data_IF_744433116881
#
_entry.id   IF_744433116881
#
_cell.length_a   1.000
_cell.length_b   1.000
_cell.length_c   1.000
_cell.angle_alpha   90.00
_cell.angle_beta   90.00
_cell.angle_gamma   90.00
#
_symmetry.space_group_name_H-M   'P 1'
#
loop_
_entity.id
_entity.type
_entity.pdbx_description
1 polymer ?
#
# COMPACT_ATOMS: atom_id res chain seq x y z
N UNK A 1 14.46 4.15 24.03
CA UNK A 1 13.41 3.87 23.06
C UNK A 1 12.41 5.29 22.77
N UNK A 2 12.32 5.94 21.77
CA UNK A 2 11.63 7.05 21.53
C UNK A 2 10.46 6.71 21.12
N UNK A 3 9.45 6.77 21.97
CA UNK A 3 7.46 6.15 21.85
C UNK A 3 7.31 6.97 20.97
N UNK A 4 7.76 8.48 20.65
CA UNK A 4 6.77 9.39 19.41
C UNK A 4 7.37 9.78 18.61
N UNK A 5 8.99 8.86 17.90
CA UNK A 5 9.46 9.73 16.88
C UNK A 5 8.20 9.17 15.21
N UNK A 6 7.82 10.33 14.59
CA UNK A 6 7.29 10.48 13.74
C UNK A 6 8.21 10.09 12.66
N UNK A 7 8.50 9.43 11.55
CA UNK A 7 9.24 8.87 10.55
C UNK A 7 9.07 10.84 9.48
N UNK A 8 9.89 11.09 8.71
CA UNK A 8 9.74 11.51 7.26
C UNK A 8 8.69 11.04 6.82
N UNK A 9 8.16 9.67 6.27
CA UNK A 9 7.72 8.65 5.86
C UNK A 9 6.14 8.39 6.33
N UNK A 10 5.48 8.78 7.78
CA UNK A 10 4.43 8.52 8.25
C UNK A 10 3.38 9.62 7.52
N UNK A 11 3.11 9.34 6.54
CA UNK A 11 2.07 9.69 5.20
C UNK A 11 0.97 9.75 5.08
N UNK A 12 0.33 8.82 6.75
CA UNK A 12 -1.22 8.12 6.80
C UNK A 12 -2.47 9.12 6.48
N UNK A 13 -2.32 10.27 6.98
CA UNK A 13 -3.86 11.16 6.34
C UNK A 13 -3.81 11.57 5.19
N UNK A 14 -2.49 11.92 4.91
CA UNK A 14 -1.54 12.64 3.46
C UNK A 14 -2.21 11.74 2.40
N UNK A 15 -2.27 10.37 2.48
CA UNK A 15 -2.11 9.19 1.53
C UNK A 15 -3.31 9.18 0.47
N UNK A 16 -4.57 9.49 0.65
CA UNK A 16 -5.15 9.14 -0.38
C UNK A 16 -6.06 10.64 -1.06
N UNK A 17 -5.26 12.24 -0.24
CA UNK A 17 -5.49 13.06 -0.87
C UNK A 17 -3.95 13.88 -1.76
N UNK A 18 -2.61 13.09 -0.98
CA UNK A 18 -1.82 12.64 -2.47
C UNK A 18 -1.87 12.01 -3.47
N UNK A 19 -2.48 11.40 -3.65
CA UNK A 19 -3.14 9.97 -4.55
C UNK A 19 -3.79 10.98 -5.26
N UNK A 20 -4.57 11.83 -5.21
CA UNK A 20 -5.60 12.58 -5.95
C UNK A 20 -4.58 13.73 -6.65
N UNK A 21 -3.95 14.19 -6.08
CA UNK A 21 -2.64 15.86 -6.22
C UNK A 21 -2.29 14.91 -7.32
N UNK A 22 -1.47 13.99 -7.43
CA UNK A 22 -0.73 13.02 -7.63
C UNK A 22 -1.09 12.66 -9.60
N UNK A 23 -2.63 12.47 -9.28
CA UNK A 23 -3.79 11.99 -10.80
C UNK A 23 -3.57 13.57 -11.31
N UNK A 24 -4.05 14.78 -10.82
CA UNK A 24 -4.38 15.52 -11.50
C UNK A 24 -2.98 16.43 -12.12
N UNK A 25 -2.12 16.36 -11.03
CA UNK A 25 -1.07 16.68 -11.65
C UNK A 25 -0.49 16.06 -13.05
N UNK A 26 -0.66 14.85 -12.79
CA UNK A 26 -0.25 13.87 -13.94
C UNK A 26 -1.31 13.49 -15.18
N UNK A 27 -2.84 14.40 -15.25
CA UNK A 27 -3.05 14.86 -16.45
C UNK A 27 -2.86 16.49 -16.30
N UNK A 28 -2.75 16.96 -15.89
CA UNK A 28 -2.32 18.19 -15.90
C UNK A 28 -0.47 17.91 -16.92
N UNK A 29 -0.01 17.13 -16.64
CA UNK A 29 1.15 16.95 -17.76
C UNK A 29 1.02 16.77 -19.08
N UNK A 30 -0.09 15.57 -18.80
CA UNK A 30 -0.69 15.29 -20.75
C UNK A 30 -1.09 16.51 -20.97
N UNK A 31 -1.89 17.33 -20.54
CA UNK A 31 -2.91 18.62 -20.83
C UNK A 31 -1.56 19.74 -21.24
N UNK A 32 -0.34 19.12 -21.72
CA UNK A 32 0.82 20.33 -21.49
C UNK A 32 1.83 20.91 -20.72
N UNK A 33 1.18 20.68 -19.14
CA UNK A 33 1.96 21.54 -18.52
C UNK A 33 3.36 20.95 -18.18
N UNK A 34 4.69 22.05 -18.18
CA UNK A 34 5.80 21.16 -17.51
C UNK A 34 5.68 20.38 -16.37
N UNK A 35 6.40 19.68 -16.21
CA UNK A 35 6.65 18.14 -14.74
C UNK A 35 6.71 19.60 -14.07
N UNK A 36 7.86 19.99 -13.93
CA UNK A 36 8.20 21.48 -12.89
C UNK A 36 6.79 22.43 -12.26
N UNK A 37 5.99 22.68 -13.33
CA UNK A 37 4.48 23.75 -13.30
C UNK A 37 3.70 23.17 -11.86
N UNK A 38 3.72 21.44 -13.28
CA UNK A 38 2.80 20.73 -12.20
C UNK A 38 3.39 20.46 -11.01
N UNK A 39 4.43 19.92 -10.82
CA UNK A 39 4.88 19.50 -9.52
C UNK A 39 4.90 20.65 -8.39
N UNK A 40 5.13 21.71 -8.73
CA UNK A 40 5.11 23.13 -7.87
C UNK A 40 3.29 23.57 -7.86
N UNK A 41 2.67 23.43 -8.19
CA UNK A 41 1.35 23.22 -8.64
C UNK A 41 0.40 22.79 -7.75
N UNK A 42 0.76 21.50 -7.55
CA UNK A 42 0.16 20.33 -6.95
C UNK A 42 0.83 19.32 -5.43
N UNK A 43 2.17 20.28 -5.20
CA UNK A 43 2.92 20.35 -4.20
C UNK A 43 3.70 19.05 -3.78
N UNK A 44 3.82 18.72 -5.06
CA UNK A 44 4.18 16.78 -5.16
C UNK A 44 5.75 17.08 -5.64
N UNK A 45 6.62 16.51 -4.83
CA UNK A 45 8.09 16.11 -5.83
C UNK A 45 8.20 15.65 -7.11
N UNK A 46 8.97 16.88 -7.65
CA UNK A 46 9.43 16.33 -9.13
C UNK A 46 9.51 15.14 -9.65
N UNK A 47 10.61 14.68 -8.66
CA UNK A 47 10.95 13.42 -8.74
C UNK A 47 10.08 12.03 -9.11
N UNK A 48 8.61 12.36 -7.81
CA UNK A 48 7.78 11.02 -7.97
C UNK A 48 7.39 11.84 -9.13
N UNK A 49 6.64 12.82 -9.57
CA UNK A 49 5.51 12.99 -10.46
C UNK A 49 6.42 12.78 -11.73
N UNK A 50 7.98 13.06 -11.89
CA UNK A 50 8.35 11.90 -13.12
C UNK A 50 8.32 10.82 -13.35
N UNK A 51 8.49 9.63 -12.19
CA UNK A 51 8.01 8.48 -12.06
C UNK A 51 6.44 7.92 -12.36
N UNK A 52 5.46 8.61 -11.75
CA UNK A 52 4.64 8.52 -12.16
C UNK A 52 3.73 9.31 -13.27
N UNK A 53 4.30 10.14 -14.15
CA UNK A 53 4.21 10.20 -15.71
C UNK A 53 4.62 8.69 -16.33
N UNK A 54 5.96 8.64 -16.22
CA UNK A 54 6.61 7.21 -16.80
C UNK A 54 5.70 6.47 -16.90
N UNK A 55 5.35 5.56 -15.68
CA UNK A 55 4.31 4.73 -15.50
C UNK A 55 3.14 4.92 -16.25
N UNK A 56 2.54 5.95 -15.95
CA UNK A 56 1.43 6.24 -16.64
C UNK A 56 1.14 5.67 -18.54
N UNK A 57 2.83 6.63 -18.86
CA UNK A 57 2.53 6.47 -20.31
C UNK A 57 3.27 4.80 -20.48
N UNK A 58 3.60 4.20 -19.95
CA UNK A 58 4.16 2.39 -20.03
C UNK A 58 2.97 1.74 -19.75
N UNK A 59 1.47 2.66 -20.01
CA UNK A 59 -0.02 1.55 -19.28
C UNK A 59 0.44 1.55 -18.26
N UNK A 60 1.07 1.43 -16.83
CA UNK A 60 0.95 0.79 -15.26
C UNK A 60 0.30 2.13 -14.97
N UNK A 61 -0.72 1.16 -13.88
CA UNK A 61 -1.73 1.77 -13.42
C UNK A 61 -0.65 3.31 -12.01
N UNK A 62 -1.24 4.34 -12.05
CA UNK A 62 -0.81 5.03 -11.06
C UNK A 62 -0.93 5.06 -9.33
N UNK A 63 -1.83 4.03 -9.07
CA UNK A 63 -2.49 3.75 -7.98
C UNK A 63 -1.61 1.90 -8.06
N UNK A 64 -0.58 1.53 -7.94
CA UNK A 64 -0.56 0.28 -7.29
C UNK A 64 -0.63 0.24 -5.61
N UNK A 65 -0.67 1.46 -5.40
CA UNK A 65 -1.00 1.79 -3.77
C UNK A 65 -2.17 2.43 -3.21
N UNK A 66 -3.72 1.87 -4.03
CA UNK A 66 -5.16 1.61 -2.98
C UNK A 66 -5.11 0.10 -2.83
N UNK A 67 -4.72 -0.56 -3.05
CA UNK A 67 -4.90 -2.30 -2.66
C UNK A 67 -3.29 -3.05 -2.71
N UNK A 68 -2.48 -2.67 -3.92
CA UNK A 68 -1.05 -3.15 -3.90
C UNK A 68 -0.26 -2.68 -2.72
N UNK A 69 -0.54 -1.77 -2.05
CA UNK A 69 0.00 -1.68 -0.62
C UNK A 69 0.43 -3.07 0.06
N UNK A 70 0.08 -4.27 -0.59
CA UNK A 70 0.64 -5.78 0.15
C UNK A 70 2.41 -5.23 -0.88
N UNK A 71 2.70 -5.46 0.64
CA UNK A 71 4.04 -5.67 0.40
C UNK A 71 4.24 -6.74 -0.45
N UNK A 72 4.76 -6.74 -1.97
CA UNK A 72 4.96 -7.81 -2.59
C UNK A 72 4.54 -9.27 -2.72
N UNK A 73 3.16 -8.97 -3.07
CA UNK A 73 2.01 -10.52 -3.24
C UNK A 73 3.59 -11.59 -3.35
N UNK A 74 3.37 -12.38 -1.91
CA UNK A 74 4.45 -13.20 -1.95
C UNK A 74 3.48 -14.74 -2.39
N UNK A 75 2.76 -14.94 -1.86
CA UNK A 75 1.88 -15.93 -2.54
C UNK A 75 0.75 -15.63 -3.78
N UNK A 76 0.17 -16.89 -4.54
CA UNK A 76 -0.53 -16.56 -5.43
C UNK A 76 -2.12 -16.54 -4.55
N UNK A 77 -3.13 -16.23 -5.41
CA UNK A 77 -4.48 -16.43 -4.65
C UNK A 77 -4.46 -17.59 -4.43
N UNK A 78 -4.36 -18.25 -4.99
CA UNK A 78 -4.28 -20.06 -5.06
C UNK A 78 -3.73 -20.51 -3.42
N UNK A 79 -2.92 -19.95 -3.77
CA UNK A 79 -1.50 -20.30 -2.44
C UNK A 79 -2.33 -19.65 -0.98
N UNK A 80 -2.85 -18.68 -1.02
CA UNK A 80 -3.65 -17.55 -0.15
C UNK A 80 -4.44 -18.61 0.63
N UNK A 81 -5.82 -18.86 -0.58
CA UNK A 81 -6.50 -19.25 -0.26
C UNK A 81 -6.46 -20.66 0.72
N UNK A 82 -5.37 -21.41 -0.01
CA UNK A 82 -4.85 -23.03 0.57
C UNK A 82 -4.44 -22.34 2.05
N UNK A 83 -3.53 -21.51 2.50
CA UNK A 83 -2.82 -21.26 3.48
C UNK A 83 -4.15 -20.49 4.61
N UNK A 84 -4.97 -19.96 4.07
CA UNK A 84 -6.30 -19.59 4.71
C UNK A 84 -7.20 -20.33 5.70
N UNK A 85 -7.33 -21.89 4.69
CA UNK A 85 -7.95 -22.32 4.79
C UNK A 85 -7.30 -23.51 5.85
N UNK A 86 -5.90 -23.65 5.63
CA UNK A 86 -5.37 -24.26 6.84
C UNK A 86 -5.12 -23.75 8.20
N UNK A 87 -5.03 -22.35 8.22
CA UNK A 87 -5.04 -21.52 9.21
C UNK A 87 -6.38 -21.46 9.92
N UNK A 88 -7.51 -21.82 9.38
CA UNK A 88 -8.69 -21.89 10.17
C UNK A 88 -9.56 -23.67 10.46
N UNK A 89 -8.23 -24.32 10.04
CA UNK A 89 -8.74 -26.21 10.23
C UNK A 89 -7.89 -25.81 11.60
N UNK A 90 -6.37 -25.25 11.60
CA UNK A 90 -5.70 -25.66 12.67
C UNK A 90 -6.05 -24.61 14.36
N UNK A 91 -6.36 -23.67 13.77
CA UNK A 91 -7.69 -23.05 14.59
C UNK A 91 -8.71 -23.78 15.36
N UNK A 92 -9.61 -24.54 14.49
CA UNK A 92 -10.12 -25.60 15.35
C UNK A 92 -9.99 -26.49 16.38
N UNK A 93 -8.85 -26.93 15.75
CA UNK A 93 -8.02 -27.80 16.43
C UNK A 93 -6.64 -27.25 18.24
N UNK A 94 -7.28 -25.87 17.84
CA UNK A 94 -6.63 -25.73 19.10
C UNK A 94 -5.22 -25.41 18.87
N UNK A 95 -4.69 -24.84 18.08
CA UNK A 95 -3.44 -24.64 17.72
C UNK A 95 -2.47 -23.89 18.64
N UNK A 96 -1.55 -25.33 19.01
CA UNK A 96 -0.10 -24.69 19.94
C UNK A 96 -0.35 -24.68 21.66
N UNK A 97 -1.98 -25.18 21.54
CA UNK A 97 -2.51 -24.96 22.78
C UNK A 97 -2.93 -26.24 23.56
N UNK A 98 -1.86 -26.99 24.44
CA UNK A 98 -2.14 -28.47 24.57
C UNK A 98 -3.91 -28.58 25.84
N UNK A 99 -4.14 -29.57 25.54
CA UNK A 99 -5.38 -30.24 26.07
C UNK A 99 -5.04 -29.54 27.38
N UNK A 100 -4.61 -29.29 28.03
CA UNK A 100 -4.54 -28.86 29.49
C UNK A 100 -4.60 -27.49 29.83
N UNK A 101 -3.93 -27.16 28.55
CA UNK A 101 -4.10 -25.21 28.98
C UNK A 101 -5.63 -24.67 28.13
N UNK A 102 -6.32 -25.40 27.21
CA UNK A 102 -7.56 -24.82 26.95
C UNK A 102 -8.32 -25.42 28.26
N UNK A 103 -7.89 -26.60 29.05
CA UNK A 103 -9.70 -26.75 30.09
C UNK A 103 -8.73 -25.48 31.51
N UNK A 104 -7.85 -25.07 31.37
CA UNK A 104 -7.57 -23.99 32.12
C UNK A 104 -8.24 -22.84 32.17
N UNK A 105 -8.89 -22.36 30.57
CA UNK A 105 -8.93 -21.07 30.09
C UNK A 105 -11.02 -21.23 30.26
N UNK A 106 -11.10 -22.47 29.99
CA UNK A 106 -12.54 -22.72 30.04
C UNK A 106 -13.36 -22.58 31.25
#
# INVERSE_FOLDING_TARGET
MVRNYKRKTDWTEKSAENLQHLREAVKAVKNGQTIRQAAHNYGINKSSLWRAVRNVSAGKSLVSLSEASHSRRFFSLEEEAVLVEYLLKASRIGFLLDTSTLKSLA
#
